data_IF_235093499387
#
_entry.id   IF_235093499387
#
_cell.length_a   1.000
_cell.length_b   1.000
_cell.length_c   1.000
_cell.angle_alpha   90.00
_cell.angle_beta   90.00
_cell.angle_gamma   90.00
#
_symmetry.space_group_name_H-M   'P 1'
#
loop_
_entity.id
_entity.type
_entity.pdbx_description
1 polymer ?
#
# COMPACT_ATOMS: atom_id res chain seq x y z
N UNK A 1 26.95 -40.34 42.56
CA UNK A 1 26.82 -40.79 41.39
C UNK A 1 25.92 -39.75 40.66
N UNK A 2 26.32 -38.91 39.61
CA UNK A 2 25.77 -37.52 39.36
C UNK A 2 25.54 -37.64 37.76
N UNK A 3 24.15 -37.99 37.49
CA UNK A 3 23.67 -37.39 35.97
C UNK A 3 23.77 -36.13 35.66
N UNK A 4 24.63 -35.59 34.94
CA UNK A 4 24.95 -34.61 34.16
C UNK A 4 23.49 -34.38 33.17
N UNK A 5 23.13 -33.30 33.23
CA UNK A 5 22.06 -33.18 32.38
C UNK A 5 22.33 -32.73 30.96
N UNK A 6 21.74 -33.19 29.32
CA UNK A 6 22.33 -32.83 28.64
C UNK A 6 21.66 -31.53 28.15
N UNK A 7 22.34 -30.82 27.02
CA UNK A 7 21.32 -29.30 26.78
C UNK A 7 20.51 -29.70 25.31
N UNK A 8 19.36 -29.06 25.79
CA UNK A 8 18.32 -29.09 25.13
C UNK A 8 18.67 -28.77 23.85
N UNK A 9 18.68 -29.66 22.59
CA UNK A 9 18.92 -29.01 21.09
C UNK A 9 17.82 -28.35 20.65
N UNK A 10 17.58 -26.64 20.59
CA UNK A 10 16.88 -26.08 20.17
C UNK A 10 16.81 -25.53 18.42
N UNK A 11 17.45 -26.78 17.64
CA UNK A 11 17.40 -26.97 16.39
C UNK A 11 16.27 -27.97 15.89
N UNK A 12 15.11 -27.83 15.50
CA UNK A 12 14.11 -27.96 14.49
C UNK A 12 12.89 -27.30 15.43
N UNK A 13 12.54 -26.31 15.05
CA UNK A 13 11.36 -25.56 14.66
C UNK A 13 11.31 -25.65 13.00
N UNK A 14 10.57 -26.35 12.71
CA UNK A 14 10.07 -26.55 11.08
C UNK A 14 9.14 -25.22 11.20
N UNK A 15 9.31 -24.31 10.73
CA UNK A 15 8.52 -22.95 10.00
C UNK A 15 8.14 -23.77 8.69
N UNK A 16 7.47 -24.32 8.61
CA UNK A 16 6.69 -24.75 7.25
C UNK A 16 6.42 -23.18 6.96
N UNK A 17 6.80 -22.95 5.75
CA UNK A 17 6.60 -21.94 5.17
C UNK A 17 4.72 -21.62 4.52
N UNK A 18 4.10 -20.99 5.10
CA UNK A 18 2.99 -20.75 4.30
C UNK A 18 2.68 -20.13 3.22
N UNK A 19 2.74 -20.75 2.21
CA UNK A 19 3.35 -20.64 0.53
C UNK A 19 2.16 -21.25 -0.26
N UNK A 20 1.82 -20.64 -0.76
CA UNK A 20 0.71 -21.45 -2.00
C UNK A 20 -1.26 -21.50 -1.52
N UNK A 21 -1.41 -20.51 -1.87
CA UNK A 21 -2.48 -20.87 -2.96
C UNK A 21 -1.98 -19.82 -3.84
N UNK A 22 -1.44 -20.67 -4.92
CA UNK A 22 -1.21 -19.86 -6.58
C UNK A 22 -2.27 -20.58 -7.34
N UNK A 23 -3.52 -19.73 -6.98
CA UNK A 23 -4.56 -19.98 -8.08
C UNK A 23 -4.12 -19.49 -9.38
N UNK A 24 -3.48 -20.09 -10.03
CA UNK A 24 -3.34 -19.76 -11.25
C UNK A 24 -4.87 -20.44 -12.22
N UNK A 25 -6.20 -19.69 -11.77
CA UNK A 25 -7.23 -19.58 -12.11
C UNK A 25 -7.89 -18.16 -12.53
N UNK A 26 -8.21 -17.78 -13.69
CA UNK A 26 -8.38 -17.09 -14.28
C UNK A 26 -9.77 -16.79 -13.53
N UNK A 27 -9.68 -15.39 -13.09
CA UNK A 27 -10.61 -14.26 -12.21
C UNK A 27 -12.23 -15.08 -12.96
N UNK A 28 -13.14 -15.37 -11.92
CA UNK A 28 -14.18 -15.90 -12.02
C UNK A 28 -15.37 -14.10 -13.17
N UNK A 29 -14.80 -13.46 -12.88
CA UNK A 29 -15.05 -12.24 -13.03
C UNK A 29 -14.31 -11.29 -14.12
N UNK A 30 -14.75 -12.05 -15.56
CA UNK A 30 -14.26 -11.63 -16.64
C UNK A 30 -13.43 -10.21 -17.04
N UNK A 31 -12.26 -10.09 -16.99
CA UNK A 31 -11.22 -9.22 -17.17
C UNK A 31 -9.83 -9.77 -16.72
N UNK A 32 -8.88 -9.33 -17.12
CA UNK A 32 -7.49 -9.35 -16.93
C UNK A 32 -7.05 -9.03 -15.42
N UNK A 33 -6.79 -10.11 -14.73
CA UNK A 33 -6.28 -9.48 -13.27
C UNK A 33 -4.82 -8.72 -13.10
N UNK A 34 -5.29 -7.38 -12.59
CA UNK A 34 -3.91 -6.32 -12.72
C UNK A 34 -3.17 -7.20 -11.58
N UNK A 35 -3.57 -7.66 -10.26
CA UNK A 35 -2.91 -7.87 -9.63
C UNK A 35 -1.83 -8.77 -8.73
N UNK A 36 -1.95 -9.59 -10.39
CA UNK A 36 -0.77 -10.60 -10.44
C UNK A 36 1.14 -9.88 -10.62
N UNK A 37 0.80 -8.75 -11.31
CA UNK A 37 2.36 -8.07 -11.53
C UNK A 37 2.83 -7.28 -10.15
N UNK A 38 2.04 -7.04 -9.10
CA UNK A 38 2.34 -6.98 -7.88
C UNK A 38 2.48 -7.90 -7.39
N UNK A 39 1.60 -9.10 -7.07
CA UNK A 39 2.42 -10.58 -6.28
C UNK A 39 3.64 -10.95 -6.80
N UNK A 40 3.85 -10.97 -8.16
CA UNK A 40 4.80 -11.54 -8.88
C UNK A 40 6.31 -10.12 -8.40
N UNK A 41 6.11 -9.10 -8.14
CA UNK A 41 7.02 -8.10 -7.86
C UNK A 41 7.33 -8.71 -6.10
N UNK A 42 6.32 -8.66 -5.23
CA UNK A 42 6.86 -8.86 -3.89
C UNK A 42 7.51 -10.06 -4.09
N UNK A 43 6.94 -11.22 -4.54
CA UNK A 43 7.61 -12.83 -4.62
C UNK A 43 8.87 -12.94 -5.47
N UNK A 44 9.09 -11.74 -6.26
CA UNK A 44 10.69 -11.84 -6.73
C UNK A 44 11.96 -10.96 -5.80
N UNK A 45 11.12 -10.11 -4.85
CA UNK A 45 11.80 -9.32 -3.69
C UNK A 45 11.97 -10.20 -2.68
N UNK A 46 11.16 -11.42 -2.20
CA UNK A 46 11.10 -12.23 -1.52
C UNK A 46 10.85 -11.48 0.07
N UNK A 47 9.65 -10.70 -0.24
CA UNK A 47 8.87 -9.46 0.04
C UNK A 47 7.74 -10.48 0.65
N UNK A 48 7.09 -10.71 2.23
CA UNK A 48 6.34 -11.78 2.71
C UNK A 48 4.98 -11.00 2.71
N UNK A 49 4.03 -11.59 2.28
CA UNK A 49 2.18 -11.02 2.51
C UNK A 49 1.07 -12.21 2.39
N UNK A 50 0.45 -11.52 2.72
CA UNK A 50 -1.05 -12.80 2.32
C UNK A 50 -2.09 -12.18 1.38
N UNK A 51 -2.62 -12.75 0.31
CA UNK A 51 -3.61 -12.26 -0.26
C UNK A 51 -4.89 -12.94 -0.45
N UNK A 52 -5.87 -12.27 -0.41
CA UNK A 52 -7.30 -12.92 -0.88
C UNK A 52 -7.91 -11.91 -2.04
N UNK A 53 -8.83 -13.04 -2.81
CA UNK A 53 -9.56 -12.32 -3.83
C UNK A 53 -11.15 -12.08 -3.28
N UNK A 54 -11.83 -11.34 -4.01
CA UNK A 54 -13.35 -10.70 -3.71
C UNK A 54 -13.68 -10.23 -4.64
N UNK A 55 -15.00 -10.15 -4.45
CA UNK A 55 -15.74 -9.18 -5.37
C UNK A 55 -15.58 -7.90 -5.49
N UNK A 56 -15.65 -7.25 -6.87
CA UNK A 56 -14.70 -5.87 -7.03
C UNK A 56 -15.51 -4.79 -6.13
N UNK A 57 -15.07 -3.77 -5.16
CA UNK A 57 -15.04 -3.13 -4.49
C UNK A 57 -14.26 -1.49 -4.72
N UNK A 58 -14.86 -0.82 -5.14
CA UNK A 58 -14.18 0.29 -5.57
C UNK A 58 -14.26 1.55 -4.89
N UNK A 59 -15.27 1.78 -3.47
CA UNK A 59 -15.30 2.21 -2.73
C UNK A 59 -14.93 1.66 -1.45
N UNK A 60 -14.78 2.50 -0.35
CA UNK A 60 -14.69 1.74 0.96
C UNK A 60 -15.91 0.80 1.50
N UNK A 61 -16.65 1.64 1.39
CA UNK A 61 -18.02 1.26 1.65
C UNK A 61 -18.33 -0.33 1.65
N UNK A 62 -18.13 -0.33 -0.21
CA UNK A 62 -18.07 -1.96 -0.84
C UNK A 62 -16.77 -2.63 -0.59
N UNK A 63 -16.09 -2.13 -0.39
CA UNK A 63 -14.68 -2.97 -0.17
C UNK A 63 -14.92 -3.64 1.62
N UNK A 64 -15.66 -2.67 2.82
CA UNK A 64 -15.63 -3.26 3.94
C UNK A 64 -16.17 -4.33 4.28
N UNK A 65 -17.07 -4.71 2.97
CA UNK A 65 -17.86 -6.36 3.16
C UNK A 65 -17.13 -7.09 2.34
N UNK A 66 -15.96 -7.40 2.45
CA UNK A 66 -14.80 -8.15 2.13
C UNK A 66 -13.70 -8.10 2.65
N UNK A 67 -13.39 -7.18 3.77
CA UNK A 67 -12.36 -7.16 4.66
C UNK A 67 -12.62 -8.23 5.63
N UNK A 68 -11.13 -9.02 5.87
CA UNK A 68 -11.21 -10.05 7.07
C UNK A 68 -10.30 -9.12 8.42
N UNK A 69 -11.04 -9.91 9.21
CA UNK A 69 -10.70 -9.07 10.58
C UNK A 69 -9.60 -10.03 11.10
N UNK A 70 -8.23 -9.46 10.17
CA UNK A 70 -6.92 -10.29 10.60
C UNK A 70 -6.19 -9.42 10.78
N UNK A 71 -6.94 -8.11 11.74
CA UNK A 71 -6.27 -7.12 12.51
C UNK A 71 -5.21 -6.09 12.09
N UNK A 72 -5.10 -6.13 10.18
CA UNK A 72 -4.65 -5.02 9.46
C UNK A 72 -5.23 -3.88 8.88
N UNK A 73 -4.49 -3.00 9.29
CA UNK A 73 -4.80 -1.63 9.11
C UNK A 73 -5.62 -1.42 7.36
N UNK A 74 -6.46 -1.35 7.32
CA UNK A 74 -7.01 -0.99 6.41
C UNK A 74 -6.58 0.70 5.34
N UNK A 75 -6.27 0.65 4.17
CA UNK A 75 -5.83 2.03 3.59
C UNK A 75 -6.85 2.57 2.56
N UNK A 76 -7.20 4.21 2.46
CA UNK A 76 -7.59 4.45 1.71
C UNK A 76 -6.21 5.56 1.11
N UNK A 77 -6.40 5.20 -0.21
CA UNK A 77 -5.45 5.62 -1.21
C UNK A 77 -6.02 6.53 -1.93
N UNK A 78 -5.90 8.05 -1.93
CA UNK A 78 -5.94 8.94 -3.08
C UNK A 78 -4.33 9.67 -3.36
N UNK A 79 -4.90 9.72 -4.90
CA UNK A 79 -3.64 10.21 -6.11
C UNK A 79 -4.29 11.38 -6.26
N UNK A 80 -3.44 12.85 -6.44
CA UNK A 80 -3.74 14.23 -6.57
C UNK A 80 -2.46 14.57 -7.65
N UNK A 81 -2.70 15.82 -8.24
CA UNK A 81 -1.87 16.81 -8.77
C UNK A 81 -1.78 18.08 -7.92
N UNK A 82 -0.77 18.76 -8.41
CA UNK A 82 -0.52 20.21 -8.03
C UNK A 82 -1.30 21.15 -8.79
N UNK A 83 -1.51 21.92 -8.73
CA UNK A 83 -2.41 23.14 -9.61
C UNK A 83 -1.58 23.41 -10.94
N UNK A 84 -0.09 23.12 -11.06
CA UNK A 84 0.92 22.92 -12.54
C UNK A 84 0.73 21.68 -13.37
N UNK A 85 0.19 20.90 -12.30
CA UNK A 85 0.29 19.24 -12.73
C UNK A 85 1.32 18.67 -13.44
N UNK A 86 2.55 18.73 -12.99
CA UNK A 86 3.95 19.03 -13.13
C UNK A 86 4.35 17.67 -11.55
N UNK A 87 3.72 17.85 -10.57
CA UNK A 87 3.70 16.98 -9.26
C UNK A 87 2.87 16.52 -9.13
N UNK A 88 3.32 15.20 -8.40
CA UNK A 88 1.79 14.06 -8.75
C UNK A 88 2.57 13.52 -7.12
N UNK A 89 1.09 13.09 -5.93
CA UNK A 89 1.44 12.81 -4.71
C UNK A 89 0.29 11.86 -4.79
N UNK A 90 0.72 10.28 -4.17
CA UNK A 90 -0.11 9.69 -3.71
C UNK A 90 -0.41 9.77 -2.03
N UNK A 91 -1.44 9.45 -1.71
CA UNK A 91 -1.99 9.88 -0.22
C UNK A 91 -2.46 8.52 0.16
N UNK A 92 -1.61 7.80 0.93
CA UNK A 92 -1.94 6.68 2.07
C UNK A 92 -2.34 6.48 3.33
N UNK A 93 -3.93 6.76 4.09
CA UNK A 93 -4.42 7.28 5.31
C UNK A 93 -5.16 6.10 5.78
N UNK A 94 -5.01 6.14 7.30
CA UNK A 94 -6.12 5.09 7.29
C UNK A 94 -7.62 5.25 7.01
N UNK A 95 -7.89 4.07 6.93
CA UNK A 95 -9.33 3.85 6.20
C UNK A 95 -10.58 5.10 6.30
N UNK A 96 -10.53 4.69 7.83
CA UNK A 96 -11.53 5.49 8.79
C UNK A 96 -11.36 7.49 8.57
N UNK A 97 -10.03 7.73 8.22
CA UNK A 97 -9.72 9.09 7.71
C UNK A 97 -10.73 10.08 7.28
N UNK A 98 -11.54 10.38 7.72
CA UNK A 98 -12.44 11.54 6.80
C UNK A 98 -11.90 13.11 6.97
N UNK A 99 -10.89 13.28 6.35
CA UNK A 99 -10.60 14.51 6.02
C UNK A 99 -11.09 15.71 4.34
N UNK A 100 -11.79 16.57 4.68
CA UNK A 100 -11.28 17.45 3.46
C UNK A 100 -10.11 17.71 2.84
N UNK A 101 -10.31 17.91 1.39
CA UNK A 101 -9.39 17.83 0.29
C UNK A 101 -8.88 19.29 0.93
N UNK A 102 -9.17 20.07 1.62
CA UNK A 102 -8.47 21.38 1.53
C UNK A 102 -7.70 21.58 2.83
N UNK A 103 -8.26 20.43 4.04
CA UNK A 103 -7.96 20.47 5.06
C UNK A 103 -6.50 19.15 5.03
N UNK A 104 -6.46 18.48 4.35
CA UNK A 104 -5.31 17.70 3.77
C UNK A 104 -4.03 18.66 3.32
N UNK A 105 -4.58 19.32 2.27
CA UNK A 105 -3.88 20.50 1.50
C UNK A 105 -3.09 21.41 2.46
N UNK A 106 -3.65 22.03 3.35
CA UNK A 106 -2.89 22.79 4.28
C UNK A 106 -1.81 22.14 5.46
N UNK A 107 -2.54 20.78 5.82
CA UNK A 107 -1.56 20.09 6.39
C UNK A 107 -0.50 19.30 6.11
N UNK A 108 -0.39 19.08 5.21
CA UNK A 108 0.91 18.40 4.20
C UNK A 108 1.64 20.00 3.75
N UNK A 109 0.96 21.23 3.11
CA UNK A 109 1.96 22.78 3.03
C UNK A 109 2.31 22.78 4.52
N UNK A 110 1.52 22.97 5.70
CA UNK A 110 2.23 23.36 6.73
C UNK A 110 3.71 22.13 7.08
N UNK A 111 3.44 20.84 6.35
CA UNK A 111 4.52 19.84 7.35
C UNK A 111 5.70 19.83 6.25
N UNK A 112 5.31 19.77 4.73
CA UNK A 112 6.06 20.55 3.65
C UNK A 112 7.57 21.51 4.16
N UNK A 113 6.53 23.40 4.59
CA UNK A 113 6.77 23.80 5.11
C UNK A 113 7.70 24.13 6.75
N UNK A 114 7.87 23.34 7.52
CA UNK A 114 8.28 23.36 8.75
C UNK A 114 9.11 22.23 8.50
N UNK A 115 9.88 21.14 7.16
CA UNK A 115 10.33 20.66 6.93
C UNK A 115 11.65 21.53 5.74
N UNK A 116 11.31 22.77 5.18
CA UNK A 116 12.40 23.60 4.52
C UNK A 116 11.93 22.71 3.12
N UNK A 117 11.36 22.19 2.75
CA UNK A 117 10.77 21.72 1.56
C UNK A 117 9.86 22.28 0.94
N UNK A 118 9.74 22.67 -0.86
CA UNK A 118 9.06 22.81 -1.65
C UNK A 118 7.48 22.52 -1.02
N UNK A 119 6.86 23.72 -0.93
CA UNK A 119 4.74 23.11 -0.77
C UNK A 119 4.37 22.37 -1.99
N UNK A 120 3.58 21.92 -1.85
CA UNK A 120 2.73 20.77 -3.03
C UNK A 120 1.88 21.52 -3.65
N UNK A 121 1.79 23.13 -3.29
CA UNK A 121 0.67 23.87 -3.91
C UNK A 121 -0.79 23.41 -3.77
N UNK A 122 -1.52 24.21 -4.46
CA UNK A 122 -3.12 23.58 -4.61
C UNK A 122 -3.57 22.12 -5.28
N UNK A 123 -3.88 21.51 -4.54
CA UNK A 123 -4.51 20.06 -4.82
C UNK A 123 -5.55 19.87 -5.13
N UNK A 124 -5.52 18.68 -6.57
CA UNK A 124 -6.78 18.37 -7.23
C UNK A 124 -6.53 17.04 -7.70
N UNK A 125 -7.91 16.05 -7.58
CA UNK A 125 -7.52 14.88 -7.68
C UNK A 125 -7.28 14.89 -8.88
N UNK A 126 -5.80 13.82 -9.50
CA UNK A 126 -5.71 13.22 -10.92
C UNK A 126 -6.67 12.46 -11.59
N UNK A 127 -6.44 13.01 -12.81
CA UNK A 127 -7.43 12.33 -13.65
C UNK A 127 -7.14 10.91 -13.73
N UNK A 128 -8.24 10.12 -14.78
CA UNK A 128 -7.76 8.53 -15.22
C UNK A 128 -5.96 8.49 -15.80
N UNK A 129 -6.66 9.77 -16.77
CA UNK A 129 -5.33 9.26 -17.54
C UNK A 129 -3.93 9.19 -17.22
N UNK A 130 -3.89 10.39 -15.61
CA UNK A 130 -2.60 10.82 -15.17
C UNK A 130 -2.46 9.51 -14.06
N UNK A 131 -3.49 8.70 -13.84
CA UNK A 131 -3.38 7.45 -12.54
C UNK A 131 -2.85 6.20 -13.45
N UNK A 132 -3.38 6.36 -14.73
CA UNK A 132 -2.87 5.51 -16.09
C UNK A 132 -1.16 5.42 -16.21
N UNK A 133 -1.03 6.86 -16.14
CA UNK A 133 0.25 7.46 -17.31
C UNK A 133 1.30 7.08 -15.63
N UNK A 134 1.07 7.39 -14.74
CA UNK A 134 1.96 7.62 -13.43
C UNK A 134 2.22 6.03 -12.86
N UNK A 135 1.16 5.41 -12.44
CA UNK A 135 0.79 4.51 -11.48
C UNK A 135 0.32 3.20 -12.63
N UNK A 136 -0.02 2.98 -13.80
CA UNK A 136 -0.56 2.33 -14.58
C UNK A 136 -2.17 1.46 -13.79
N UNK A 137 -2.94 2.58 -13.38
CA UNK A 137 -4.21 2.20 -12.48
C UNK A 137 -5.13 3.09 -13.00
N UNK A 138 -6.88 2.37 -12.79
CA UNK A 138 -8.18 2.81 -13.07
C UNK A 138 -8.28 3.70 -11.61
N UNK A 139 -9.60 4.24 -11.68
CA UNK A 139 -10.09 4.88 -10.60
C UNK A 139 -10.71 3.97 -10.16
N UNK A 140 -10.66 3.74 -8.99
CA UNK A 140 -11.01 2.35 -7.65
C UNK A 140 -10.34 1.66 -7.30
N UNK A 141 -8.73 1.54 -8.05
CA UNK A 141 -8.02 0.65 -7.62
C UNK A 141 -6.62 1.45 -7.35
N UNK A 142 -6.69 2.84 -7.18
CA UNK A 142 -5.07 3.19 -6.39
C UNK A 142 -4.75 2.72 -5.58
N UNK A 143 -3.28 2.39 -5.17
CA UNK A 143 -2.78 2.07 -4.74
C UNK A 143 -1.21 2.24 -4.11
N UNK A 144 -0.48 1.98 -3.09
CA UNK A 144 1.10 2.71 -3.26
C UNK A 144 1.66 1.31 -3.92
N UNK A 145 1.04 0.39 -4.34
CA UNK A 145 1.76 -0.72 -5.44
C UNK A 145 1.64 -0.53 -6.74
N UNK A 146 1.06 0.65 -7.02
CA UNK A 146 1.15 1.07 -8.56
C UNK A 146 2.37 1.78 -8.70
N UNK A 147 3.22 2.20 -7.47
CA UNK A 147 4.41 2.63 -7.42
C UNK A 147 5.67 1.69 -8.73
N UNK A 148 5.74 0.51 -8.27
CA UNK A 148 6.07 -0.67 -9.65
C UNK A 148 6.13 -0.04 -11.01
N UNK A 149 5.10 1.12 -11.36
CA UNK A 149 4.72 1.55 -12.52
C UNK A 149 5.51 3.22 -12.89
N UNK A 150 6.08 3.57 -11.79
CA UNK A 150 6.70 4.65 -11.84
C UNK A 150 7.93 4.65 -11.72
N UNK A 151 8.70 4.18 -12.96
CA UNK A 151 10.20 3.68 -12.58
C UNK A 151 10.86 4.73 -12.86
N UNK A 152 10.14 6.30 -13.27
CA UNK A 152 11.09 7.73 -13.38
C UNK A 152 11.12 8.09 -11.39
N UNK A 153 10.58 7.43 -10.80
CA UNK A 153 10.39 8.13 -9.33
C UNK A 153 9.35 9.72 -9.07
N UNK A 154 9.01 9.57 -10.28
CA UNK A 154 7.84 10.81 -10.15
C UNK A 154 6.54 11.24 -9.22
N UNK A 155 6.20 10.46 -8.91
CA UNK A 155 5.28 10.63 -7.32
C UNK A 155 5.82 10.50 -6.43
N UNK A 156 5.34 11.48 -5.66
CA UNK A 156 5.63 11.54 -3.49
C UNK A 156 4.61 10.93 -3.01
N UNK A 157 5.48 9.72 -2.01
CA UNK A 157 4.42 9.15 -1.40
C UNK A 157 4.05 10.25 -0.02
N UNK A 158 2.92 10.26 0.48
CA UNK A 158 2.97 10.60 1.92
C UNK A 158 1.72 9.67 2.63
N UNK A 159 2.25 9.07 3.68
CA UNK A 159 1.43 8.13 4.59
C UNK A 159 1.34 9.06 6.09
N UNK A 160 0.17 8.55 6.18
CA UNK A 160 -0.60 8.60 7.57
C UNK A 160 0.12 8.48 8.80
N UNK A 161 0.66 9.08 9.79
CA UNK A 161 1.74 8.75 10.66
C UNK A 161 0.99 7.81 11.13
N UNK A 162 -0.10 7.66 11.47
CA UNK A 162 -1.25 6.34 12.42
C UNK A 162 -0.69 5.15 11.96
N UNK A 163 -0.17 4.68 10.94
CA UNK A 163 0.17 3.66 10.25
C UNK A 163 1.39 3.27 10.66
N UNK A 164 2.31 4.04 11.26
CA UNK A 164 3.75 3.80 12.06
C UNK A 164 3.10 2.94 13.33
N UNK A 165 1.96 3.05 13.92
CA UNK A 165 1.08 2.09 15.25
C UNK A 165 1.02 0.74 14.30
N UNK A 166 0.49 0.75 13.02
CA UNK A 166 0.19 -0.49 12.67
C UNK A 166 1.45 -1.78 12.34
N UNK A 167 1.45 -3.01 13.30
CA UNK A 167 1.43 -4.38 12.62
C UNK A 167 1.50 -4.37 11.36
N UNK A 168 0.23 -4.69 10.95
CA UNK A 168 0.04 -4.98 8.87
C UNK A 168 -0.74 -4.07 8.76
N UNK A 169 -0.54 -3.61 7.46
CA UNK A 169 -1.34 -3.07 6.58
C UNK A 169 -2.21 -3.71 5.64
N UNK A 170 -3.10 -2.91 4.71
CA UNK A 170 -3.43 -3.64 4.06
C UNK A 170 -4.19 -3.03 2.59
N UNK A 171 -3.97 -2.95 1.68
CA UNK A 171 -4.04 -2.29 0.07
C UNK A 171 -4.63 -3.53 -0.92
N UNK A 172 -5.30 -2.46 -1.91
CA UNK A 172 -5.58 -3.26 -2.67
C UNK A 172 -4.06 -3.29 -4.04
N UNK A 173 -3.85 -4.81 -4.54
CA UNK A 173 -2.55 -5.05 -5.55
C UNK A 173 -3.08 -4.60 -6.69
N UNK A 174 -2.78 -3.34 -6.76
CA UNK A 174 -3.73 -2.55 -8.16
C UNK A 174 -4.73 -2.90 -9.30
N UNK A 175 -5.72 -3.54 -7.96
CA UNK A 175 -6.90 -4.22 -8.71
C UNK A 175 -8.00 -4.33 -7.44
N UNK A 176 -8.98 -3.82 -7.51
CA UNK A 176 -10.07 -3.60 -6.29
C UNK A 176 -10.90 -5.01 -6.18
N UNK A 177 -10.64 -6.28 -6.62
CA UNK A 177 -11.25 -7.24 -6.73
C UNK A 177 -9.91 -8.34 -5.79
N UNK A 178 -8.88 -7.21 -4.74
CA UNK A 178 -8.10 -8.57 -4.01
C UNK A 178 -7.86 -7.40 -3.04
N UNK A 179 -6.72 -7.99 -2.48
CA UNK A 179 -6.32 -7.32 -1.32
C UNK A 179 -4.68 -8.44 -0.40
N UNK A 180 -4.21 -7.40 -0.39
CA UNK A 180 -2.92 -7.84 0.09
C UNK A 180 -2.81 -7.55 1.34
N UNK A 181 -2.00 -8.50 2.30
CA UNK A 181 -2.07 -7.80 3.72
C UNK A 181 -0.24 -8.45 4.20
N UNK A 182 0.54 -6.92 4.47
CA UNK A 182 1.85 -6.92 4.41
C UNK A 182 2.09 -6.37 5.36
N UNK A 183 3.44 -7.02 6.39
CA UNK A 183 3.76 -6.58 7.55
C UNK A 183 4.63 -4.48 7.48
N UNK A 184 3.91 -4.60 8.02
CA UNK A 184 4.35 -2.87 7.98
C UNK A 184 6.42 -2.52 7.99
N UNK A 185 7.29 -3.14 8.48
CA UNK A 185 8.68 -3.12 8.06
C UNK A 185 8.59 -4.06 6.65
N UNK A 186 8.05 -4.83 6.07
CA UNK A 186 8.37 -5.42 4.93
C UNK A 186 7.14 -4.27 3.65
N UNK A 187 6.67 -3.61 4.05
CA UNK A 187 6.03 -2.59 3.30
C UNK A 187 6.73 -1.60 3.38
N UNK A 188 7.85 -1.06 4.19
CA UNK A 188 8.62 -0.16 4.47
C UNK A 188 10.01 -1.02 3.50
N UNK A 189 10.36 -1.57 3.59
CA UNK A 189 11.14 -2.87 2.15
C UNK A 189 10.81 -2.35 0.96
N UNK A 190 9.54 -2.91 0.96
CA UNK A 190 9.10 -2.58 -0.58
C UNK A 190 9.20 -1.38 -1.33
N UNK A 191 9.06 0.11 -0.23
CA UNK A 191 8.84 1.21 -0.70
C UNK A 191 10.44 1.65 -0.37
N UNK A 192 11.78 1.26 -0.09
CA UNK A 192 13.20 0.96 -0.51
C UNK A 192 13.49 0.79 -1.74
N UNK A 193 13.19 -0.64 -2.53
CA UNK A 193 12.77 -0.82 -3.42
C UNK A 193 12.63 -0.58 -4.70
N UNK A 194 11.15 -0.06 -4.54
CA UNK A 194 10.81 0.84 -5.81
C UNK A 194 11.14 1.90 -5.66
N UNK A 195 12.04 2.90 -4.57
CA UNK A 195 12.93 3.58 -4.76
C UNK A 195 12.32 5.11 -4.73
N UNK A 196 10.51 5.36 -4.80
CA UNK A 196 9.90 6.49 -4.59
C UNK A 196 9.98 7.37 -3.82
N UNK A 197 10.11 9.06 -3.20
CA UNK A 197 10.31 9.56 -2.05
C UNK A 197 9.25 9.32 -1.29
N UNK A 198 9.08 9.13 -0.06
CA UNK A 198 8.07 9.25 0.68
C UNK A 198 8.24 9.83 2.05
N UNK A 199 7.39 10.29 2.87
CA UNK A 199 7.07 10.60 4.33
C UNK A 199 5.90 9.88 5.12
N UNK A 200 5.96 10.04 6.18
CA UNK A 200 4.93 10.37 7.13
C UNK A 200 4.60 11.99 7.51
N UNK A 201 3.00 11.88 7.32
CA UNK A 201 2.47 12.85 7.72
C UNK A 201 1.96 12.74 8.98
N UNK A 202 1.71 13.95 10.12
CA UNK A 202 0.80 13.90 11.01
C UNK A 202 -0.60 15.11 9.98
N UNK A 203 -1.65 13.78 10.49
CA UNK A 203 -2.82 14.81 9.99
C UNK A 203 -4.04 14.88 11.31
N UNK A 204 -3.92 14.90 12.20
CA UNK A 204 -4.74 14.52 13.28
C UNK A 204 -3.65 15.34 14.52
#
# INVERSE_FOLDING_TARGET
>A
MSNVDAPLNINNMDIEPIIKQTDSELSPLGGSWRGAAVLSFLESHAIPFTHYTHPEGKTIEEAKRWWHDDGSVHCKNLFFRNHKGNKHYLVCLHCDYDLPIHDLEQRLKAQLTSQGLPSCGKLSFASPERMMKYLGLEPGSVSPFGLINDTEHHVHLFLDARLLEASTLSFHPNDCRGTVVISRPDFERYLAIVGNTYQYIKLG
#
